data_IF_099590159707
#
_entry.id   IF_099590159707
#
_cell.length_a   1.000
_cell.length_b   1.000
_cell.length_c   1.000
_cell.angle_alpha   90.00
_cell.angle_beta   90.00
_cell.angle_gamma   90.00
#
_symmetry.space_group_name_H-M   'P 1'
#
loop_
_entity.id
_entity.type
_entity.pdbx_description
1 polymer ?
#
# COMPACT_ATOMS: atom_id res chain seq x y z
N UNK A 1 84.04 -19.38 -1.90
CA UNK A 1 82.38 -19.27 -1.56
C UNK A 1 82.25 -17.95 -1.06
N UNK A 2 81.48 -16.75 -1.52
CA UNK A 2 80.51 -16.64 -1.11
C UNK A 2 79.40 -15.49 -2.21
N UNK A 3 78.41 -15.75 -2.21
CA UNK A 3 76.98 -14.55 -2.05
C UNK A 3 76.82 -13.71 -3.02
N UNK A 4 75.74 -13.92 -3.92
CA UNK A 4 74.44 -12.95 -4.60
C UNK A 4 73.44 -13.39 -3.78
N UNK A 5 73.09 -12.25 -3.00
CA UNK A 5 71.83 -12.69 -2.68
C UNK A 5 70.65 -11.66 -3.31
N UNK A 6 69.81 -12.41 -3.69
CA UNK A 6 68.76 -12.01 -4.97
C UNK A 6 67.70 -11.74 -4.15
N UNK A 7 67.73 -10.02 -4.28
CA UNK A 7 66.12 -9.38 -3.88
C UNK A 7 64.98 -9.79 -4.64
N UNK A 8 64.68 -10.55 -4.42
CA UNK A 8 63.12 -10.70 -5.43
C UNK A 8 61.82 -9.85 -4.84
N UNK A 9 61.49 -7.86 -5.74
CA UNK A 9 60.55 -7.88 -4.88
C UNK A 9 59.67 -8.20 -5.72
N UNK A 10 58.88 -8.88 -4.84
CA UNK A 10 57.25 -9.39 -5.83
C UNK A 10 55.87 -8.30 -5.36
N UNK A 11 55.89 -7.50 -6.49
CA UNK A 11 54.84 -6.91 -6.33
C UNK A 11 53.42 -7.26 -6.56
N UNK A 12 52.92 -6.98 -5.52
CA UNK A 12 51.53 -7.38 -5.02
C UNK A 12 51.00 -7.07 -5.76
N UNK A 13 49.94 -6.68 -6.77
CA UNK A 13 49.21 -5.97 -7.30
C UNK A 13 47.51 -6.65 -6.95
N UNK A 14 47.40 -5.34 -6.22
CA UNK A 14 46.02 -5.73 -5.29
C UNK A 14 44.80 -5.31 -6.70
N UNK A 15 44.36 -6.27 -7.46
CA UNK A 15 43.06 -5.93 -8.07
C UNK A 15 42.11 -5.82 -7.27
N UNK A 16 41.35 -4.31 -8.35
CA UNK A 16 40.06 -4.14 -7.54
C UNK A 16 39.25 -5.41 -7.58
N UNK A 17 38.46 -5.22 -6.98
CA UNK A 17 37.25 -6.34 -6.52
C UNK A 17 36.33 -5.55 -7.28
N UNK A 18 35.32 -5.71 -8.38
CA UNK A 18 34.08 -5.44 -8.89
C UNK A 18 33.62 -6.18 -8.05
N UNK A 19 32.39 -5.30 -7.10
CA UNK A 19 31.34 -5.92 -6.53
C UNK A 19 30.33 -6.29 -7.66
N UNK A 20 29.65 -7.22 -7.76
CA UNK A 20 28.36 -7.23 -8.57
C UNK A 20 27.63 -6.72 -7.75
N UNK A 21 26.75 -5.77 -7.80
CA UNK A 21 25.56 -5.35 -7.71
C UNK A 21 24.66 -6.37 -8.12
N UNK A 22 24.34 -6.93 -6.28
CA UNK A 22 23.04 -8.17 -6.42
C UNK A 22 22.39 -7.41 -7.41
N UNK A 23 22.03 -8.76 -8.72
CA UNK A 23 21.16 -8.41 -9.73
C UNK A 23 19.79 -8.76 -8.94
N UNK A 24 18.83 -7.63 -8.31
CA UNK A 24 17.59 -8.08 -8.06
C UNK A 24 16.69 -8.54 -8.74
N UNK A 25 16.01 -10.31 -8.35
CA UNK A 25 15.86 -10.69 -9.18
C UNK A 25 14.39 -9.73 -9.79
N UNK A 26 14.19 -10.00 -11.31
CA UNK A 26 13.58 -9.90 -11.86
C UNK A 26 12.04 -9.53 -11.80
N UNK A 27 11.60 -8.54 -11.57
CA UNK A 27 10.29 -8.60 -11.05
C UNK A 27 9.26 -9.20 -12.52
N UNK A 28 8.38 -10.18 -11.92
CA UNK A 28 7.28 -11.05 -12.68
C UNK A 28 6.46 -10.50 -12.98
N UNK A 29 5.69 -9.56 -14.40
CA UNK A 29 4.78 -9.00 -14.34
C UNK A 29 3.62 -10.12 -14.77
N UNK A 30 2.23 -10.02 -13.90
CA UNK A 30 0.91 -11.03 -13.82
C UNK A 30 0.14 -10.58 -15.08
N UNK A 31 0.07 -10.93 -16.28
CA UNK A 31 -0.86 -10.94 -17.33
C UNK A 31 -2.21 -11.35 -17.34
N UNK A 32 -3.62 -10.96 -17.59
CA UNK A 32 -4.33 -11.78 -17.87
C UNK A 32 -4.71 -11.74 -19.21
N UNK A 33 -5.59 -13.00 -19.15
CA UNK A 33 -5.94 -13.93 -20.48
C UNK A 33 -6.36 -12.64 -21.37
N UNK A 34 -6.75 -12.50 -22.72
CA UNK A 34 -8.25 -11.73 -23.11
C UNK A 34 -9.44 -11.84 -22.35
N UNK A 35 -9.69 -10.85 -22.13
CA UNK A 35 -11.38 -10.78 -21.32
C UNK A 35 -11.14 -11.54 -19.99
N UNK A 36 -9.83 -11.91 -19.87
CA UNK A 36 -10.19 -12.33 -18.27
C UNK A 36 -9.65 -11.63 -17.58
N UNK A 37 -10.14 -11.53 -15.91
CA UNK A 37 -10.06 -10.46 -14.95
C UNK A 37 -9.43 -11.19 -13.74
N UNK A 38 -8.86 -11.84 -13.75
CA UNK A 38 -8.07 -13.28 -12.92
C UNK A 38 -6.88 -13.90 -13.81
N UNK A 39 -5.77 -14.11 -12.66
CA UNK A 39 -4.71 -15.33 -13.04
C UNK A 39 -4.13 -15.54 -11.87
N UNK A 40 -3.74 -16.76 -12.06
CA UNK A 40 -2.78 -17.39 -10.84
C UNK A 40 -1.64 -17.45 -11.27
N UNK A 41 -0.93 -17.18 -10.64
CA UNK A 41 0.94 -17.58 -10.70
C UNK A 41 1.20 -18.53 -9.61
N UNK A 42 2.34 -19.62 -10.07
CA UNK A 42 2.74 -20.06 -9.01
C UNK A 42 4.35 -20.19 -9.01
N UNK A 43 4.72 -20.48 -7.63
CA UNK A 43 6.10 -20.09 -7.24
C UNK A 43 6.45 -20.71 -6.17
N UNK A 44 7.76 -20.52 -5.73
CA UNK A 44 8.91 -21.36 -4.71
C UNK A 44 9.21 -20.04 -4.44
N UNK A 45 9.10 -20.04 -2.65
CA UNK A 45 10.25 -19.24 -1.89
C UNK A 45 11.39 -20.02 -1.10
N UNK A 46 12.59 -19.49 -1.02
CA UNK A 46 13.51 -20.08 -0.08
C UNK A 46 14.13 -19.57 0.92
N UNK A 47 14.15 -19.34 2.33
CA UNK A 47 15.11 -18.88 3.11
C UNK A 47 14.64 -17.53 2.82
N UNK A 48 15.18 -16.15 2.68
CA UNK A 48 15.54 -14.89 2.46
C UNK A 48 14.67 -14.66 1.07
N UNK A 49 14.42 -15.30 0.32
CA UNK A 49 14.03 -14.78 -1.31
C UNK A 49 12.57 -14.45 -0.80
N UNK A 50 12.77 -12.99 -2.04
CA UNK A 50 11.22 -12.88 -2.00
C UNK A 50 10.96 -12.76 -3.51
N UNK A 51 9.74 -12.94 -3.85
CA UNK A 51 9.52 -13.22 -5.33
C UNK A 51 8.18 -12.22 -5.77
N UNK A 52 8.70 -10.75 -6.03
CA UNK A 52 8.33 -9.82 -6.19
C UNK A 52 7.27 -9.83 -8.23
N UNK A 53 6.27 -9.59 -7.97
CA UNK A 53 4.66 -9.88 -9.01
C UNK A 53 4.32 -8.03 -9.15
N UNK A 54 4.19 -7.94 -10.36
CA UNK A 54 3.68 -6.62 -11.04
C UNK A 54 2.45 -7.00 -11.57
N UNK A 55 1.24 -6.32 -11.38
CA UNK A 55 0.21 -6.47 -11.68
C UNK A 55 -0.54 -4.66 -12.11
N UNK A 56 -0.93 -4.69 -13.30
CA UNK A 56 -1.51 -3.39 -13.66
C UNK A 56 -2.51 -3.20 -13.61
N UNK A 57 -3.11 -1.96 -12.37
CA UNK A 57 -4.64 -1.42 -12.19
C UNK A 57 -4.89 -0.47 -12.01
N UNK A 58 -6.49 -0.17 -12.40
CA UNK A 58 -6.91 1.13 -12.33
C UNK A 58 -7.28 1.63 -10.92
N UNK A 59 -7.67 2.97 -10.94
CA UNK A 59 -8.57 3.62 -9.96
C UNK A 59 -9.75 3.09 -9.72
N UNK A 60 -10.27 2.83 -8.64
CA UNK A 60 -11.54 2.69 -8.42
C UNK A 60 -11.66 0.83 -8.96
N UNK A 61 -10.80 0.13 -9.21
CA UNK A 61 -10.92 -1.65 -9.16
C UNK A 61 -10.53 -1.94 -8.28
N UNK A 62 -11.31 -2.91 -7.94
CA UNK A 62 -10.97 -3.97 -6.65
C UNK A 62 -10.38 -5.08 -7.17
N UNK A 63 -9.09 -4.90 -6.31
CA UNK A 63 -7.95 -6.05 -6.63
C UNK A 63 -8.56 -6.62 -5.18
N UNK A 64 -8.18 -8.16 -5.48
CA UNK A 64 -8.61 -9.65 -5.13
C UNK A 64 -6.94 -10.43 -4.65
N UNK A 65 -6.27 -10.30 -3.76
CA UNK A 65 -5.24 -11.64 -3.90
C UNK A 65 -5.15 -12.50 -2.98
N UNK A 66 -5.42 -13.92 -3.02
CA UNK A 66 -4.93 -15.07 -2.48
C UNK A 66 -4.20 -15.68 -2.11
N UNK A 67 -3.40 -15.63 -0.88
CA UNK A 67 -2.00 -16.61 -1.59
C UNK A 67 -2.48 -18.19 -0.68
N UNK A 68 -2.44 -19.45 -1.50
CA UNK A 68 -2.18 -20.66 -1.15
C UNK A 68 -1.30 -21.60 -0.88
N UNK A 69 -0.75 -22.15 0.14
CA UNK A 69 0.56 -22.47 0.46
C UNK A 69 0.90 -23.44 1.36
N UNK A 70 2.10 -24.48 0.83
CA UNK A 70 2.51 -25.73 1.75
C UNK A 70 2.57 -25.20 3.25
N UNK A 71 3.27 -23.55 3.09
CA UNK A 71 4.08 -23.69 4.72
C UNK A 71 2.91 -22.15 4.66
N UNK A 72 2.90 -22.50 6.06
CA UNK A 72 2.12 -21.08 6.76
C UNK A 72 3.02 -20.07 7.21
N UNK A 73 3.85 -20.33 7.23
CA UNK A 73 5.29 -19.15 7.64
C UNK A 73 5.41 -18.11 6.10
N UNK A 74 4.70 -18.47 4.90
CA UNK A 74 4.52 -17.86 3.47
C UNK A 74 3.54 -16.71 3.53
N UNK A 75 3.98 -15.27 3.52
CA UNK A 75 3.27 -14.28 3.45
C UNK A 75 2.99 -13.23 2.16
N UNK A 76 2.39 -12.20 2.38
CA UNK A 76 2.58 -11.54 0.94
C UNK A 76 2.40 -9.70 1.41
N UNK A 77 2.65 -8.94 0.58
CA UNK A 77 2.58 -7.99 0.83
C UNK A 77 2.22 -7.07 -0.34
N UNK A 78 0.96 -5.78 -0.13
CA UNK A 78 0.79 -5.54 -1.68
C UNK A 78 0.86 -4.10 -1.51
N UNK A 79 2.10 -3.64 -2.37
CA UNK A 79 2.55 -2.12 -2.35
C UNK A 79 1.60 -0.82 -3.62
N UNK A 80 1.64 -0.16 -3.34
CA UNK A 80 0.39 0.49 -3.95
C UNK A 80 1.77 1.20 -5.17
N UNK A 81 1.41 1.63 -6.49
CA UNK A 81 2.00 2.82 -7.14
C UNK A 81 2.52 4.05 -6.53
N UNK A 82 3.89 4.21 -7.04
CA UNK A 82 4.51 5.70 -6.12
C UNK A 82 4.54 5.30 -4.60
N UNK A 83 4.34 4.60 -4.31
CA UNK A 83 4.21 4.32 -2.38
C UNK A 83 5.29 3.39 -1.95
N UNK A 84 6.32 3.80 -0.82
CA UNK A 84 6.88 3.07 -0.05
C UNK A 84 6.30 2.74 0.63
N UNK A 85 5.25 2.49 1.31
CA UNK A 85 3.99 1.38 1.97
C UNK A 85 3.28 0.92 2.06
N UNK A 86 3.14 -1.03 2.23
CA UNK A 86 2.01 -1.59 1.49
C UNK A 86 0.95 -1.03 1.76
N UNK A 87 -0.04 -0.81 1.72
CA UNK A 87 -1.75 -1.27 1.88
C UNK A 87 -2.10 -2.54 2.29
N UNK A 88 -1.12 -4.02 2.43
CA UNK A 88 -1.81 -4.74 2.53
C UNK A 88 -0.63 -5.57 3.48
N UNK A 89 -0.60 -6.11 4.66
CA UNK A 89 0.92 -6.81 4.93
C UNK A 89 0.39 -8.32 6.04
N UNK A 90 0.40 -9.31 5.24
CA UNK A 90 -0.02 -10.61 4.98
C UNK A 90 0.63 -10.95 6.56
N UNK A 91 1.74 -10.77 6.84
CA UNK A 91 2.09 -11.35 8.28
C UNK A 91 1.42 -10.94 9.66
N UNK A 92 0.66 -9.54 9.48
CA UNK A 92 -0.17 -9.44 10.40
C UNK A 92 -2.07 -9.73 9.69
N UNK A 93 -2.27 -9.54 8.60
CA UNK A 93 -3.58 -9.48 7.78
C UNK A 93 -4.07 -10.90 7.45
N UNK A 94 -2.82 -11.80 7.00
CA UNK A 94 -3.26 -13.17 6.79
C UNK A 94 -2.76 -13.22 5.35
N UNK A 95 -3.54 -14.37 4.80
CA UNK A 95 -3.21 -15.19 3.37
C UNK A 95 -4.27 -14.24 2.48
N UNK A 96 -5.20 -13.08 2.30
CA UNK A 96 -5.85 -13.03 2.06
C UNK A 96 -6.21 -11.37 1.65
N UNK A 97 -6.39 -10.33 0.85
CA UNK A 97 -6.13 -9.33 0.55
C UNK A 97 -7.73 -9.14 -0.57
N UNK A 98 -8.13 -7.88 -0.25
CA UNK A 98 -9.50 -7.80 -1.16
C UNK A 98 -10.20 -5.73 -0.56
N UNK A 99 -9.43 -5.17 -1.86
CA UNK A 99 -9.69 -3.88 -1.50
C UNK A 99 -10.13 -2.89 -3.07
N UNK A 100 -10.49 -1.60 -2.68
CA UNK A 100 -11.05 -1.08 -3.66
C UNK A 100 -9.61 -0.52 -3.97
N UNK A 101 -9.38 0.05 -4.78
CA UNK A 101 -7.94 0.68 -4.95
C UNK A 101 -8.34 2.10 -5.44
N UNK A 102 -7.65 3.33 -4.64
CA UNK A 102 -7.36 4.27 -4.83
C UNK A 102 -6.67 5.07 -5.81
N UNK A 103 -5.75 4.53 -6.83
CA UNK A 103 -4.77 4.41 -7.43
C UNK A 103 -4.56 3.71 -8.36
N UNK A 104 -4.55 4.28 -10.02
CA UNK A 104 -3.85 3.62 -11.10
C UNK A 104 -2.37 3.44 -11.08
N UNK A 105 -1.90 2.25 -11.98
CA UNK A 105 -0.71 2.27 -11.65
C UNK A 105 -0.66 0.35 -11.54
N UNK A 106 1.33 0.12 -11.55
CA UNK A 106 1.88 -0.84 -11.10
C UNK A 106 1.72 -1.27 -9.92
N UNK A 107 1.21 -2.15 -9.55
CA UNK A 107 0.99 -2.79 -8.38
C UNK A 107 1.64 -3.38 -7.97
N UNK A 108 3.09 -4.15 -6.79
CA UNK A 108 3.87 -4.86 -6.55
C UNK A 108 3.24 -6.03 -5.18
N UNK A 109 3.53 -7.47 -5.56
CA UNK A 109 3.14 -8.11 -4.94
C UNK A 109 4.10 -9.08 -4.13
N UNK A 110 4.51 -9.15 -3.06
CA UNK A 110 6.11 -9.41 -2.74
C UNK A 110 5.46 -10.82 -2.05
N UNK A 111 5.85 -11.77 -2.06
CA UNK A 111 5.62 -12.73 -1.55
C UNK A 111 6.96 -13.62 -1.04
N UNK A 112 7.04 -14.11 0.22
CA UNK A 112 8.57 -13.85 1.38
C UNK A 112 7.96 -15.00 2.35
N UNK A 113 8.75 -14.92 3.47
CA UNK A 113 8.49 -16.50 4.48
C UNK A 113 8.78 -14.97 5.80
N UNK A 114 8.15 -15.24 6.56
CA UNK A 114 8.54 -14.90 7.75
C UNK A 114 9.75 -15.07 8.38
N UNK A 115 10.65 -13.97 8.93
CA UNK A 115 11.78 -13.99 9.03
C UNK A 115 12.40 -14.93 10.05
N UNK A 116 11.28 -15.75 11.06
CA UNK A 116 11.88 -16.83 11.91
C UNK A 116 11.96 -18.45 10.26
N UNK A 117 11.28 -18.26 9.62
CA UNK A 117 11.05 -19.28 8.89
C UNK A 117 12.21 -19.04 7.75
N UNK A 118 12.81 -18.21 7.48
CA UNK A 118 13.38 -17.82 6.28
C UNK A 118 14.96 -18.01 6.89
N UNK A 119 15.18 -17.45 8.54
CA UNK A 119 16.24 -18.06 9.09
C UNK A 119 16.60 -19.49 9.43
N UNK A 120 15.72 -20.26 8.86
CA UNK A 120 15.91 -21.63 8.88
C UNK A 120 16.12 -22.40 7.77
N UNK A 121 16.09 -21.53 6.82
CA UNK A 121 16.08 -21.89 5.32
C UNK A 121 14.74 -22.58 5.04
N UNK A 122 13.82 -22.20 5.28
CA UNK A 122 12.54 -22.90 5.12
C UNK A 122 12.17 -22.75 3.61
N UNK A 123 11.56 -23.62 3.36
CA UNK A 123 10.56 -23.84 1.64
C UNK A 123 9.16 -23.59 1.56
N UNK A 124 8.98 -22.73 0.61
CA UNK A 124 7.18 -22.47 0.30
C UNK A 124 7.51 -23.05 -1.12
N UNK A 125 6.05 -23.65 -1.18
CA UNK A 125 5.55 -23.66 -3.11
C UNK A 125 4.20 -22.95 -2.18
N UNK A 126 3.64 -22.91 -3.33
CA UNK A 126 2.69 -21.95 -3.34
C UNK A 126 2.51 -21.59 -4.81
N UNK A 127 0.68 -20.95 -4.60
CA UNK A 127 -0.21 -20.26 -5.55
C UNK A 127 -0.69 -19.12 -5.18
N UNK A 128 -0.92 -17.91 -6.04
CA UNK A 128 -0.86 -16.85 -5.96
C UNK A 128 -1.91 -16.63 -7.11
N UNK A 129 -3.26 -16.31 -6.71
CA UNK A 129 -4.68 -15.73 -6.99
C UNK A 129 -4.37 -14.46 -7.17
N UNK A 130 -4.70 -13.67 -7.85
CA UNK A 130 -4.93 -12.17 -8.40
C UNK A 130 -6.16 -12.13 -9.06
N UNK A 131 -7.22 -11.36 -9.06
CA UNK A 131 -8.16 -10.37 -9.59
C UNK A 131 -8.36 -9.23 -9.39
N UNK A 132 -8.54 -8.80 -10.63
CA UNK A 132 -8.97 -7.35 -10.34
C UNK A 132 -10.65 -7.20 -11.27
N UNK A 133 -12.06 -7.31 -10.89
CA UNK A 133 -12.77 -7.06 -10.84
C UNK A 133 -12.88 -5.15 -11.10
N UNK A 134 -13.80 -5.22 -12.12
CA UNK A 134 -14.43 -4.06 -12.37
C UNK A 134 -14.27 -2.41 -12.24
N UNK A 135 -14.05 -1.69 -12.49
CA UNK A 135 -13.80 -0.06 -12.52
C UNK A 135 -14.69 0.33 -13.96
N UNK A 136 -15.68 0.78 -13.22
CA UNK A 136 -16.25 2.37 -13.96
C UNK A 136 -15.11 2.91 -14.55
N UNK A 137 -14.94 3.85 -15.62
CA UNK A 137 -14.30 5.04 -15.09
C UNK A 137 -14.42 5.72 -13.69
N UNK A 138 -13.57 6.30 -13.00
CA UNK A 138 -13.43 7.31 -11.83
C UNK A 138 -14.41 8.24 -12.91
N UNK A 139 -15.67 8.65 -12.90
CA UNK A 139 -16.42 9.59 -14.03
C UNK A 139 -15.37 10.61 -13.01
N UNK A 140 -14.67 11.35 -13.92
CA UNK A 140 -14.05 12.63 -14.03
C UNK A 140 -15.47 13.27 -14.56
N UNK A 141 -16.34 13.76 -13.50
CA UNK A 141 -17.98 14.50 -14.12
C UNK A 141 -17.12 15.86 -14.31
N UNK A 142 -17.28 16.95 -15.75
CA UNK A 142 -17.15 17.92 -16.16
C UNK A 142 -17.78 18.80 -14.60
N UNK A 143 -16.79 19.43 -14.41
CA UNK A 143 -16.66 20.02 -13.06
C UNK A 143 -18.28 20.90 -13.11
N UNK A 144 -18.78 20.34 -12.39
CA UNK A 144 -20.50 20.50 -11.79
C UNK A 144 -20.91 21.76 -12.17
N UNK A 145 -21.59 22.51 -13.23
CA UNK A 145 -22.54 23.78 -13.30
C UNK A 145 -23.21 23.32 -12.33
N UNK A 146 -23.15 24.34 -11.31
CA UNK A 146 -23.84 24.74 -10.03
C UNK A 146 -25.46 24.65 -10.51
N UNK A 147 -26.11 23.52 -9.83
CA UNK A 147 -27.71 23.62 -10.38
C UNK A 147 -27.99 22.90 -8.93
N UNK A 148 -28.66 23.70 -8.34
CA UNK A 148 -28.92 23.59 -7.02
C UNK A 148 -30.42 22.94 -7.30
N UNK A 149 -30.07 21.52 -7.15
CA UNK A 149 -31.27 20.55 -6.66
C UNK A 149 -31.48 19.45 -6.09
N UNK A 150 -31.86 19.21 -4.78
CA UNK A 150 -32.41 17.91 -4.11
C UNK A 150 -32.73 16.32 -4.50
N UNK A 151 -31.96 15.92 -3.27
CA UNK A 151 -32.86 14.83 -3.15
C UNK A 151 -31.56 13.31 -2.47
N UNK A 152 -31.03 13.24 -1.56
CA UNK A 152 -30.85 11.73 -0.98
C UNK A 152 -29.98 11.17 -1.72
N UNK A 153 -28.51 10.46 -1.11
CA UNK A 153 -27.34 9.89 -1.49
C UNK A 153 -26.07 10.29 -1.93
N UNK A 154 -25.55 11.50 -1.69
CA UNK A 154 -24.02 11.83 -2.14
C UNK A 154 -23.79 12.68 -0.98
N UNK A 155 -23.21 12.48 0.13
CA UNK A 155 -22.01 13.02 1.00
C UNK A 155 -21.40 14.11 0.24
N UNK A 156 -21.08 15.13 1.11
CA UNK A 156 -20.25 16.07 -0.07
C UNK A 156 -19.07 16.05 -0.37
N UNK A 157 -18.51 15.85 -1.47
CA UNK A 157 -16.82 15.74 -2.08
C UNK A 157 -16.00 16.69 -1.25
N UNK A 158 -16.49 17.37 -0.25
CA UNK A 158 -15.42 18.22 1.15
C UNK A 158 -16.43 18.54 2.33
N UNK A 159 -15.50 18.20 3.21
CA UNK A 159 -16.02 19.02 4.57
C UNK A 159 -15.48 20.27 4.88
N UNK A 160 -16.20 21.14 5.48
CA UNK A 160 -15.47 22.28 5.87
C UNK A 160 -15.54 22.04 7.76
N UNK A 161 -14.37 21.94 8.26
CA UNK A 161 -14.53 21.78 9.97
C UNK A 161 -15.41 23.14 10.61
N UNK A 162 -16.09 22.61 11.11
CA UNK A 162 -17.12 23.68 11.89
C UNK A 162 -17.73 23.56 13.21
N UNK A 163 -17.76 24.32 14.01
CA UNK A 163 -18.00 24.21 15.70
C UNK A 163 -17.57 24.00 16.42
N UNK A 164 -15.58 23.30 16.25
CA UNK A 164 -14.63 23.53 17.26
C UNK A 164 -14.24 24.87 17.70
N UNK A 165 -14.39 24.75 19.48
CA UNK A 165 -14.16 25.96 20.53
C UNK A 165 -13.32 27.13 19.87
N UNK A 166 -13.56 28.19 20.04
CA UNK A 166 -11.88 29.18 19.94
C UNK A 166 -11.04 28.44 20.79
N UNK A 167 -10.06 28.78 20.07
CA UNK A 167 -8.41 27.84 20.65
C UNK A 167 -8.36 26.50 20.55
N UNK A 168 -9.18 26.00 20.18
CA UNK A 168 -9.24 24.32 20.23
C UNK A 168 -9.33 23.95 18.65
N UNK A 169 -8.58 22.47 18.47
CA UNK A 169 -8.64 22.08 17.20
C UNK A 169 -9.43 20.79 16.99
N UNK A 170 -9.63 20.42 15.86
CA UNK A 170 -10.72 18.98 15.37
C UNK A 170 -9.71 18.10 15.27
N UNK A 171 -9.67 17.21 16.00
CA UNK A 171 -8.91 15.83 16.02
C UNK A 171 -8.80 14.75 14.95
N UNK A 172 -7.53 14.70 14.12
CA UNK A 172 -7.56 13.26 12.88
C UNK A 172 -7.31 12.37 13.44
N UNK A 173 -7.76 11.31 13.79
CA UNK A 173 -7.52 9.97 14.29
C UNK A 173 -7.28 8.52 13.45
N UNK A 174 -6.39 7.74 13.39
CA UNK A 174 -6.08 6.83 12.94
C UNK A 174 -7.17 5.45 13.14
N UNK A 175 -8.26 5.67 14.13
CA UNK A 175 -9.36 4.80 14.26
C UNK A 175 -10.69 5.65 14.27
N UNK A 176 -11.68 5.53 13.91
CA UNK A 176 -13.14 6.51 14.06
C UNK A 176 -13.26 5.90 15.49
N UNK A 177 -12.64 6.36 16.33
CA UNK A 177 -13.05 6.28 17.98
C UNK A 177 -12.17 7.36 19.04
N UNK A 178 -13.13 7.85 19.94
CA UNK A 178 -12.73 9.14 20.57
C UNK A 178 -10.96 9.10 21.02
N UNK A 179 -10.84 7.72 21.36
CA UNK A 179 -9.67 7.26 22.06
C UNK A 179 -8.45 6.70 21.21
N UNK A 180 -8.53 7.02 19.80
CA UNK A 180 -7.60 6.12 18.90
C UNK A 180 -6.41 7.45 18.84
N UNK A 181 -5.11 6.98 18.72
CA UNK A 181 -4.08 7.86 18.12
C UNK A 181 -4.10 9.14 17.22
N UNK A 182 -3.89 10.18 17.61
CA UNK A 182 -3.90 11.37 16.85
C UNK A 182 -2.59 11.17 15.40
N UNK A 183 -3.04 11.43 14.69
CA UNK A 183 -2.90 11.69 12.95
C UNK A 183 -2.63 13.14 12.60
N UNK A 184 -3.57 13.98 13.14
CA UNK A 184 -3.32 15.64 12.72
C UNK A 184 -4.15 16.36 13.32
N UNK A 185 -4.02 17.62 14.19
CA UNK A 185 -5.19 18.25 14.19
C UNK A 185 -5.68 20.05 13.69
N UNK A 186 -6.46 19.97 13.21
CA UNK A 186 -6.73 21.63 12.12
C UNK A 186 -7.76 22.04 12.77
N UNK A 187 -7.68 23.56 12.48
CA UNK A 187 -8.39 24.81 12.66
C UNK A 187 -10.51 24.64 12.44
N UNK A 188 -10.62 25.52 12.95
CA UNK A 188 -11.67 25.39 12.79
C UNK A 188 -11.78 26.28 10.35
N UNK A 189 -12.97 26.44 10.25
CA UNK A 189 -12.78 26.42 8.79
C UNK A 189 -11.83 25.56 7.94
N UNK A 190 -11.39 24.96 8.24
CA UNK A 190 -10.32 24.23 7.32
C UNK A 190 -10.94 23.14 6.53
N UNK A 191 -11.07 23.36 5.61
CA UNK A 191 -11.09 22.45 4.51
C UNK A 191 -10.81 21.01 4.10
N UNK A 192 -11.35 19.76 4.36
CA UNK A 192 -10.93 18.40 4.05
C UNK A 192 -11.36 17.83 3.25
N UNK A 193 -10.61 16.82 2.21
CA UNK A 193 -11.77 15.97 1.45
C UNK A 193 -12.26 14.74 1.90
N UNK A 194 -13.33 14.33 1.73
CA UNK A 194 -14.30 13.20 2.10
C UNK A 194 -14.41 11.80 1.36
N UNK A 195 -13.51 11.24 2.16
CA UNK A 195 -13.17 9.49 1.52
C UNK A 195 -13.89 8.72 1.85
N UNK A 196 -14.91 8.76 2.94
CA UNK A 196 -16.23 8.05 3.12
C UNK A 196 -16.47 7.97 4.79
N UNK A 197 -17.85 8.12 5.33
CA UNK A 197 -18.76 8.08 6.46
C UNK A 197 -18.91 7.03 6.78
N UNK A 198 -18.83 6.54 8.08
CA UNK A 198 -19.33 5.52 8.86
C UNK A 198 -19.90 5.74 9.96
N UNK A 199 -21.16 5.41 10.22
CA UNK A 199 -21.49 5.33 11.89
C UNK A 199 -20.63 4.23 12.69
N UNK A 200 -20.58 4.48 13.72
CA UNK A 200 -19.77 3.61 14.34
C UNK A 200 -20.11 4.15 15.96
N UNK A 201 -20.83 2.68 16.14
CA UNK A 201 -21.72 3.48 17.51
C UNK A 201 -22.94 4.51 17.90
N UNK A 202 -22.27 5.34 18.27
CA UNK A 202 -23.30 6.58 17.98
C UNK A 202 -23.32 7.25 17.08
N UNK A 203 -21.84 7.35 16.64
CA UNK A 203 -21.82 8.72 16.53
C UNK A 203 -21.00 8.71 14.70
N UNK A 204 -21.44 9.75 13.55
CA UNK A 204 -20.79 9.78 12.44
C UNK A 204 -19.24 9.80 12.68
N UNK A 205 -18.54 8.95 11.84
CA UNK A 205 -17.17 9.21 11.86
C UNK A 205 -16.81 9.31 10.43
N UNK A 206 -15.72 10.07 9.69
CA UNK A 206 -16.05 10.29 8.22
C UNK A 206 -13.91 10.20 8.12
N UNK A 207 -13.93 9.27 7.46
CA UNK A 207 -12.49 9.33 7.44
C UNK A 207 -12.34 10.52 5.81
N UNK A 208 -11.24 11.57 6.51
CA UNK A 208 -10.61 12.86 5.96
C UNK A 208 -9.39 12.61 5.44
N UNK A 209 -9.26 13.96 3.99
CA UNK A 209 -8.01 13.67 4.20
C UNK A 209 -7.54 15.56 3.84
N UNK A 210 -6.61 15.64 4.36
CA UNK A 210 -6.15 17.39 3.88
C UNK A 210 -5.57 17.61 2.80
N UNK A 211 -6.26 18.61 2.32
CA UNK A 211 -5.67 19.16 0.50
C UNK A 211 -4.28 19.75 0.94
N UNK A 212 -3.43 19.36 -0.08
CA UNK A 212 -1.83 20.21 0.35
C UNK A 212 -0.95 19.51 1.20
N UNK A 213 -1.11 18.75 1.82
CA UNK A 213 -0.22 17.99 3.22
C UNK A 213 -0.06 17.08 2.87
N UNK A 214 0.55 16.50 1.51
CA UNK A 214 1.00 14.96 1.65
C UNK A 214 0.09 13.92 1.89
N UNK A 215 -1.09 14.40 1.69
CA UNK A 215 -1.55 13.02 1.07
C UNK A 215 -2.28 12.29 3.23
N UNK A 216 -2.24 13.41 3.80
CA UNK A 216 -2.33 12.92 5.53
C UNK A 216 -3.43 12.34 5.58
N UNK A 217 -4.04 11.52 5.94
CA UNK A 217 -5.25 11.19 6.06
C UNK A 217 -6.19 10.63 7.42
N UNK A 218 -7.27 10.38 8.07
CA UNK A 218 -7.46 9.77 8.84
C UNK A 218 -9.11 10.57 9.29
N UNK A 219 -9.25 9.60 10.47
CA UNK A 219 -10.57 9.77 11.19
C UNK A 219 -11.56 11.09 12.07
N UNK A 220 -12.01 11.95 11.55
CA UNK A 220 -12.58 12.75 11.99
C UNK A 220 -13.92 12.79 12.86
N UNK A 221 -14.35 13.28 13.85
CA UNK A 221 -15.93 13.08 13.86
C UNK A 221 -17.04 13.80 13.20
N UNK A 222 -17.93 13.47 12.96
CA UNK A 222 -18.83 13.94 12.01
C UNK A 222 -19.91 15.18 12.63
N UNK A 223 -19.75 15.30 13.54
CA UNK A 223 -20.66 16.06 14.61
C UNK A 223 -19.72 17.56 13.79
N UNK A 224 -18.66 18.19 13.99
CA UNK A 224 -17.78 19.31 13.31
C UNK A 224 -17.39 19.06 12.00
N UNK A 225 -18.34 18.57 11.36
CA UNK A 225 -18.27 18.67 9.57
C UNK A 225 -19.33 19.19 8.61
N UNK A 226 -19.24 20.09 8.22
CA UNK A 226 -20.21 20.67 7.38
C UNK A 226 -19.85 20.54 5.37
N UNK A 227 -20.86 20.90 4.81
CA UNK A 227 -21.08 21.01 3.86
C UNK A 227 -20.55 22.62 3.37
#
# INVERSE_FOLDING_TARGET
MLRYVLIVLSALALAPSLAAAGEQPARSRIQFAPGANAATVKGRVVGYQVRDYVVGARAGQTMTVTLSTNNRSATFNVTPPFGDEAVFIGSVSGTRFSGRLDRGGDYVISVGLMRNAARRGERADYSLAVRIKGGAPIAVLPPPKNDFADGLMGGPDEWRVVGVPAGDLLNIRTKPAANAPLVASVPNGTRLANRSCRLVESSRWCLVEIPGGSGISGWANGRYLRE
#
